data_IF_303263092411
#
_entry.id   IF_303263092411
#
_cell.length_a   1.000
_cell.length_b   1.000
_cell.length_c   1.000
_cell.angle_alpha   90.00
_cell.angle_beta   90.00
_cell.angle_gamma   90.00
#
_symmetry.space_group_name_H-M   'P 1'
#
loop_
_entity.id
_entity.type
_entity.pdbx_description
1 polymer ?
#
# COMPACT_ATOMS: atom_id res chain seq x y z
N UNK A 1 -17.01 -18.02 -3.36
CA UNK A 1 -17.32 -17.18 -2.16
C UNK A 1 -16.00 -16.46 -1.64
N UNK A 2 -14.73 -16.79 -1.73
CA UNK A 2 -13.71 -16.06 -0.92
C UNK A 2 -13.17 -14.83 -1.99
N UNK A 3 -13.19 -14.32 -3.01
CA UNK A 3 -13.05 -13.60 -3.91
C UNK A 3 -13.90 -12.58 -3.49
N UNK A 4 -15.30 -12.72 -3.54
CA UNK A 4 -16.21 -11.68 -3.12
C UNK A 4 -15.99 -10.80 -1.59
N UNK A 5 -15.01 -11.76 -0.65
CA UNK A 5 -14.94 -11.30 0.96
C UNK A 5 -13.70 -9.89 0.58
N UNK A 6 -13.08 -10.09 -0.45
CA UNK A 6 -12.24 -8.94 -0.77
C UNK A 6 -12.79 -7.89 -1.61
N UNK A 7 -14.23 -7.34 -1.88
CA UNK A 7 -14.54 -6.84 -3.03
C UNK A 7 -14.24 -6.83 -4.43
N UNK A 8 -13.41 -8.14 -4.63
CA UNK A 8 -13.02 -8.32 -6.49
C UNK A 8 -14.39 -8.19 -7.39
N UNK A 9 -14.97 -7.89 -7.29
CA UNK A 9 -15.88 -7.67 -8.71
C UNK A 9 -15.12 -7.13 -9.93
N UNK A 10 -16.77 -7.09 -10.72
CA UNK A 10 -15.97 -7.44 -12.00
C UNK A 10 -15.85 -5.78 -12.28
N UNK A 11 -16.09 -4.63 -11.50
CA UNK A 11 -15.77 -3.83 -11.87
C UNK A 11 -14.31 -3.06 -10.74
N UNK A 12 -14.17 -4.21 -9.90
CA UNK A 12 -12.46 -3.86 -9.62
C UNK A 12 -11.57 -4.66 -10.50
N UNK A 13 -12.00 -5.94 -11.09
CA UNK A 13 -11.21 -6.89 -11.45
C UNK A 13 -11.88 -7.19 -13.23
N UNK A 14 -11.06 -7.13 -13.99
CA UNK A 14 -11.30 -7.70 -14.85
C UNK A 14 -10.57 -8.36 -16.14
N UNK A 15 -11.06 -8.85 -16.15
CA UNK A 15 -10.10 -9.99 -17.48
C UNK A 15 -9.72 -9.89 -18.74
N UNK A 16 -8.60 -10.18 -19.27
CA UNK A 16 -8.64 -9.53 -20.46
C UNK A 16 -7.59 -10.73 -21.50
N UNK A 17 -8.53 -10.31 -22.84
CA UNK A 17 -7.52 -11.38 -23.26
C UNK A 17 -5.83 -11.13 -24.05
N UNK A 18 -5.29 -12.39 -24.67
CA UNK A 18 -3.93 -11.63 -25.13
C UNK A 18 -3.81 -10.45 -26.17
N UNK A 19 -4.65 -10.42 -27.30
CA UNK A 19 -4.82 -8.73 -27.77
C UNK A 19 -4.56 -8.03 -26.88
N UNK A 20 -5.78 -7.76 -26.38
CA UNK A 20 -5.83 -6.89 -24.95
C UNK A 20 -4.56 -6.79 -24.02
N UNK A 21 -4.10 -7.55 -23.80
CA UNK A 21 -2.89 -7.31 -23.34
C UNK A 21 -1.60 -6.95 -23.85
N UNK A 22 -1.53 -7.55 -24.84
CA UNK A 22 -0.33 -7.24 -25.37
C UNK A 22 -0.26 -5.99 -25.66
N UNK A 23 -1.38 -5.30 -26.29
CA UNK A 23 -1.81 -3.46 -26.50
C UNK A 23 -1.29 -3.10 -24.60
N UNK A 24 -1.35 -3.61 -23.74
CA UNK A 24 -0.76 -2.87 -22.82
C UNK A 24 0.43 -3.41 -22.13
N UNK A 25 1.11 -4.38 -22.41
CA UNK A 25 2.43 -4.94 -21.63
C UNK A 25 2.61 -6.12 -22.52
N UNK A 26 3.95 -6.31 -23.07
CA UNK A 26 4.19 -7.29 -24.10
C UNK A 26 5.00 -8.66 -23.30
N UNK A 27 4.17 -9.72 -22.41
CA UNK A 27 4.68 -10.43 -21.82
C UNK A 27 4.85 -11.76 -23.16
N UNK A 28 6.28 -12.45 -22.97
CA UNK A 28 6.42 -13.55 -23.91
C UNK A 28 5.13 -14.69 -23.52
N UNK A 29 4.86 -15.75 -24.21
CA UNK A 29 3.78 -16.48 -24.37
C UNK A 29 2.63 -16.22 -23.37
N UNK A 30 2.39 -15.09 -23.13
CA UNK A 30 1.16 -14.49 -22.28
C UNK A 30 -0.41 -15.15 -22.68
N UNK A 31 -1.21 -15.93 -22.55
CA UNK A 31 -2.54 -16.15 -22.78
C UNK A 31 -3.79 -15.20 -22.62
N UNK A 32 -3.50 -14.84 -21.26
CA UNK A 32 -4.44 -14.05 -20.58
C UNK A 32 -4.13 -13.37 -19.68
N UNK A 33 -4.95 -12.38 -19.13
CA UNK A 33 -4.20 -11.62 -17.90
C UNK A 33 -5.94 -11.32 -17.08
N UNK A 34 -5.46 -10.55 -15.83
CA UNK A 34 -6.63 -10.22 -15.06
C UNK A 34 -6.31 -8.49 -15.15
N UNK A 35 -6.83 -7.77 -14.67
CA UNK A 35 -6.40 -6.05 -14.60
C UNK A 35 -7.15 -5.44 -13.29
N UNK A 36 -6.45 -5.27 -12.13
CA UNK A 36 -7.07 -4.77 -10.92
C UNK A 36 -7.37 -2.94 -11.54
N UNK A 37 -8.58 -2.70 -10.87
CA UNK A 37 -8.53 -1.14 -11.77
C UNK A 37 -8.87 -0.40 -10.71
N UNK A 38 -8.98 1.08 -10.50
CA UNK A 38 -8.76 2.01 -9.67
C UNK A 38 -7.63 1.75 -8.68
N UNK A 39 -6.63 1.61 -8.98
CA UNK A 39 -5.33 1.16 -8.38
C UNK A 39 -4.31 2.63 -9.12
N UNK A 40 -3.40 3.30 -7.72
CA UNK A 40 -2.17 3.95 -7.94
C UNK A 40 -1.06 3.28 -7.61
N UNK A 41 -0.05 3.65 -8.24
CA UNK A 41 1.05 3.26 -7.57
C UNK A 41 1.92 4.61 -7.17
N UNK A 42 1.78 4.50 -5.67
CA UNK A 42 2.54 5.34 -5.16
C UNK A 42 4.26 5.17 -4.73
N UNK A 43 5.17 5.83 -4.68
CA UNK A 43 6.05 5.60 -4.00
C UNK A 43 6.06 5.69 -2.07
N UNK A 44 6.96 4.71 -2.16
CA UNK A 44 6.90 4.23 -0.68
C UNK A 44 6.97 5.35 0.65
N UNK A 45 8.39 5.39 0.02
CA UNK A 45 9.42 6.67 0.55
C UNK A 45 8.80 7.95 1.34
N UNK A 46 8.25 8.81 -0.25
CA UNK A 46 7.61 9.89 0.33
C UNK A 46 5.76 9.75 0.59
N UNK A 47 5.50 8.51 0.74
CA UNK A 47 4.33 8.67 1.08
C UNK A 47 4.22 8.39 2.67
N UNK A 48 5.45 8.08 3.40
CA UNK A 48 5.39 7.66 4.83
C UNK A 48 6.05 9.09 5.08
N UNK A 49 7.26 9.94 4.32
CA UNK A 49 7.55 11.46 4.92
C UNK A 49 6.38 11.88 4.55
N UNK A 50 5.34 12.16 3.89
CA UNK A 50 4.78 12.76 3.68
C UNK A 50 3.38 13.15 4.93
N UNK A 51 3.03 11.47 5.38
CA UNK A 51 2.21 11.33 6.93
C UNK A 51 2.98 11.97 7.71
N UNK A 52 4.46 11.73 8.30
CA UNK A 52 4.72 12.25 9.25
C UNK A 52 5.17 13.89 9.38
N UNK A 53 5.40 14.51 7.83
CA UNK A 53 4.52 15.31 8.25
C UNK A 53 3.45 16.32 8.13
N UNK A 54 2.48 15.47 7.57
CA UNK A 54 1.02 15.91 7.93
C UNK A 54 0.34 15.67 9.28
N UNK A 55 1.50 14.57 10.08
CA UNK A 55 1.17 14.42 11.19
C UNK A 55 1.92 15.50 12.54
N UNK A 56 2.95 16.50 11.96
CA UNK A 56 3.31 16.83 12.39
C UNK A 56 2.89 18.52 12.54
N UNK A 57 2.35 19.00 11.67
CA UNK A 57 1.33 19.99 11.46
C UNK A 57 0.11 20.11 12.18
N UNK A 58 -0.04 18.85 12.76
CA UNK A 58 -1.35 18.27 13.76
C UNK A 58 -1.04 18.44 15.31
N UNK A 59 0.21 18.42 14.88
CA UNK A 59 0.72 19.21 16.34
C UNK A 59 1.51 17.61 17.25
N UNK A 60 1.68 16.57 16.56
CA UNK A 60 1.67 15.67 16.84
C UNK A 60 3.53 15.18 16.54
N UNK A 61 3.70 15.19 18.41
CA UNK A 61 5.78 14.72 18.37
C UNK A 61 6.05 13.19 17.95
N UNK A 62 6.78 13.25 17.02
CA UNK A 62 7.55 12.09 16.28
C UNK A 62 8.83 11.94 16.77
N UNK A 63 9.34 11.16 17.73
CA UNK A 63 10.44 10.64 18.30
C UNK A 63 11.04 9.46 17.84
N UNK A 64 12.28 9.97 17.30
CA UNK A 64 13.38 8.89 16.55
C UNK A 64 14.36 8.57 16.60
N UNK A 65 15.25 7.45 16.63
CA UNK A 65 16.70 7.15 17.39
C UNK A 65 15.64 5.99 18.65
N UNK A 66 14.87 6.37 19.19
CA UNK A 66 14.11 6.14 20.41
C UNK A 66 13.43 5.04 20.91
N UNK A 67 14.61 3.69 20.49
CA UNK A 67 13.85 2.23 20.51
C UNK A 67 13.30 2.15 21.91
N UNK A 68 12.51 1.45 22.02
CA UNK A 68 11.22 1.42 23.18
C UNK A 68 12.37 0.05 24.21
N UNK A 69 12.41 0.61 25.04
CA UNK A 69 13.10 -1.19 25.94
C UNK A 69 11.95 -1.91 27.17
N UNK A 70 11.11 -0.96 27.72
CA UNK A 70 10.13 -1.48 28.48
C UNK A 70 8.36 -0.41 27.57
N UNK A 71 7.38 -0.63 28.41
CA UNK A 71 6.05 0.12 28.75
C UNK A 71 5.58 0.22 29.89
N UNK A 72 5.22 1.08 30.18
CA UNK A 72 4.57 1.29 31.81
C UNK A 72 3.32 2.26 31.79
N UNK A 73 2.51 1.90 32.25
CA UNK A 73 1.22 3.00 32.53
C UNK A 73 2.04 4.22 32.70
N UNK A 74 1.17 5.45 31.24
CA UNK A 74 1.77 6.09 30.82
C UNK A 74 3.20 6.63 31.11
N UNK A 75 4.04 5.47 30.53
CA UNK A 75 5.20 5.83 30.61
C UNK A 75 6.05 4.67 29.47
N UNK A 76 6.58 5.53 28.96
CA UNK A 76 7.62 4.62 27.56
C UNK A 76 8.92 4.91 28.15
N UNK A 77 9.90 3.39 28.72
CA UNK A 77 11.46 3.55 28.86
C UNK A 77 12.17 3.36 27.40
N UNK A 78 12.64 4.49 26.92
CA UNK A 78 13.73 3.84 26.00
C UNK A 78 15.93 4.53 26.02
N UNK A 79 16.36 3.79 24.87
CA UNK A 79 17.62 3.84 24.87
C UNK A 79 18.52 5.26 25.15
N UNK A 80 17.32 6.30 24.95
CA UNK A 80 17.98 7.86 24.89
C UNK A 80 16.67 7.95 26.48
#
# INVERSE_FOLDING_TARGET
>A
AHARSWELTDERVGYIDAAEMRRRIAVHNARSAFVIKKVARVQPAKLVQGLARAVERLGVPIYEQTTVLSIEKGKVATNR
#
